data_IF_868476788041
#
_entry.id   IF_868476788041
#
_cell.length_a   1.000
_cell.length_b   1.000
_cell.length_c   1.000
_cell.angle_alpha   90.00
_cell.angle_beta   90.00
_cell.angle_gamma   90.00
#
_symmetry.space_group_name_H-M   'P 1'
#
loop_
_entity.id
_entity.type
_entity.pdbx_description
1 polymer ?
#
# COMPACT_ATOMS: atom_id res chain seq x y z
N UNK A 1 -4.38 11.05 15.92
CA UNK A 1 -4.13 9.71 16.59
C UNK A 1 -4.45 9.13 17.96
N UNK A 2 -4.81 7.79 17.66
CA UNK A 2 -5.84 7.58 19.30
C UNK A 2 -5.10 7.96 20.38
N UNK A 3 -6.28 7.86 21.26
CA UNK A 3 -5.64 8.54 22.98
C UNK A 3 -4.95 7.60 23.26
N UNK A 4 -3.58 7.74 24.13
CA UNK A 4 -2.99 6.68 24.95
C UNK A 4 -1.43 6.44 23.97
N UNK A 5 -1.00 7.20 23.13
CA UNK A 5 0.12 6.91 22.27
C UNK A 5 1.33 7.05 22.51
N UNK A 6 1.33 8.29 23.04
CA UNK A 6 2.88 8.93 23.69
C UNK A 6 3.33 8.11 24.55
N UNK A 7 2.83 7.27 24.82
CA UNK A 7 3.11 6.42 26.65
C UNK A 7 2.83 4.94 26.09
N UNK A 8 3.08 4.53 24.85
CA UNK A 8 2.98 3.18 24.28
C UNK A 8 4.13 2.40 24.43
N UNK A 9 5.33 3.03 24.53
CA UNK A 9 6.32 2.52 24.98
C UNK A 9 6.86 2.19 26.35
N UNK A 10 6.36 2.76 27.29
CA UNK A 10 6.55 2.70 28.67
C UNK A 10 4.94 1.99 29.03
N UNK A 11 4.52 1.61 28.63
CA UNK A 11 2.95 0.58 29.00
C UNK A 11 3.76 -0.49 28.14
N UNK A 12 4.51 -0.83 27.60
CA UNK A 12 4.55 -2.15 27.08
C UNK A 12 3.69 -2.42 26.23
N UNK A 13 3.17 -1.74 25.52
CA UNK A 13 1.95 -1.52 24.32
C UNK A 13 2.66 -1.74 22.80
N UNK A 14 2.05 -2.07 22.44
CA UNK A 14 2.16 -2.68 20.56
C UNK A 14 1.53 -1.52 19.88
N UNK A 15 2.40 -0.35 19.24
CA UNK A 15 1.88 0.27 18.51
C UNK A 15 1.21 0.05 16.77
N UNK A 16 -0.21 -0.16 16.81
CA UNK A 16 -0.50 -0.66 14.80
C UNK A 16 -0.89 0.30 14.11
N UNK A 17 -0.47 0.82 12.81
CA UNK A 17 -0.60 1.75 12.07
C UNK A 17 -1.89 0.19 11.17
N UNK A 18 -2.78 0.95 10.67
CA UNK A 18 -3.77 0.71 9.83
C UNK A 18 -4.51 1.49 8.56
N UNK A 19 -3.85 1.35 7.03
CA UNK A 19 -4.44 1.81 6.36
C UNK A 19 -5.33 1.20 4.87
N UNK A 20 -5.88 1.99 4.16
CA UNK A 20 -6.28 1.30 2.98
C UNK A 20 -5.87 2.03 1.45
N UNK A 21 -4.96 1.10 0.58
CA UNK A 21 -4.47 0.89 -0.60
C UNK A 21 -5.62 0.55 -1.60
N UNK A 22 -6.05 1.61 -2.84
CA UNK A 22 -6.16 1.11 -4.24
C UNK A 22 -5.72 1.21 -5.57
N UNK A 23 -5.13 0.34 -5.66
CA UNK A 23 -4.52 -0.55 -6.88
C UNK A 23 -5.62 -0.07 -8.03
N UNK A 24 -4.92 0.39 -9.13
CA UNK A 24 -6.26 0.57 -10.58
C UNK A 24 -5.41 -0.34 -10.86
N UNK A 25 -6.33 -1.24 -11.96
CA UNK A 25 -6.48 -2.14 -12.62
C UNK A 25 -5.59 -1.27 -14.26
N UNK A 26 -5.38 -0.26 -14.35
CA UNK A 26 -4.86 0.14 -16.01
C UNK A 26 -3.36 -0.45 -15.73
N UNK A 27 -2.91 -0.68 -16.86
CA UNK A 27 -1.65 -0.91 -16.71
C UNK A 27 -0.57 -0.03 -16.46
N UNK A 28 0.28 -0.50 -15.61
CA UNK A 28 1.98 0.35 -15.75
C UNK A 28 2.88 0.15 -16.67
N UNK A 29 2.95 0.96 -17.69
CA UNK A 29 4.24 0.88 -18.51
C UNK A 29 5.18 1.03 -18.32
N UNK A 30 6.30 -0.60 -18.00
CA UNK A 30 7.52 0.12 -17.22
C UNK A 30 8.75 -0.20 -18.07
N UNK A 31 8.35 -1.70 -19.16
CA UNK A 31 8.74 -1.50 -20.41
C UNK A 31 8.41 -2.07 -21.48
N UNK A 32 8.36 -1.76 -22.85
CA UNK A 32 7.60 -1.95 -23.89
C UNK A 32 8.37 -2.59 -25.01
N UNK A 33 8.02 -3.47 -26.07
CA UNK A 33 8.66 -4.09 -26.76
C UNK A 33 8.22 -3.28 -28.61
N UNK A 34 7.52 -2.18 -28.33
CA UNK A 34 7.23 -1.13 -29.48
C UNK A 34 8.43 -0.76 -30.21
N UNK A 35 8.60 -0.40 -31.40
CA UNK A 35 9.70 0.09 -31.89
C UNK A 35 10.30 1.30 -31.35
N UNK A 36 11.81 1.61 -31.30
CA UNK A 36 12.66 2.15 -30.87
C UNK A 36 12.58 3.81 -31.79
N UNK A 37 12.10 4.96 -30.97
CA UNK A 37 12.36 6.07 -31.86
C UNK A 37 10.76 6.33 -31.98
N UNK A 38 9.69 5.52 -31.55
CA UNK A 38 8.33 6.01 -32.35
C UNK A 38 7.61 5.89 -30.14
N UNK A 39 6.62 6.83 -30.66
CA UNK A 39 5.87 7.09 -28.97
C UNK A 39 4.81 5.93 -28.72
N UNK A 40 4.47 4.65 -28.20
CA UNK A 40 3.73 3.89 -28.56
C UNK A 40 2.11 4.32 -27.89
N UNK A 41 1.46 3.90 -28.46
CA UNK A 41 0.40 4.50 -28.31
C UNK A 41 -0.61 2.98 -27.28
N UNK A 42 -1.19 2.91 -26.18
CA UNK A 42 -1.73 2.32 -25.46
C UNK A 42 -3.20 2.49 -25.07
N UNK A 43 -3.41 2.04 -25.99
CA UNK A 43 -5.46 1.99 -25.88
C UNK A 43 -6.10 1.45 -24.62
N UNK A 44 -6.37 2.32 -23.69
CA UNK A 44 -6.85 2.01 -22.23
C UNK A 44 -8.46 2.54 -22.36
N UNK A 45 -9.31 1.82 -21.47
CA UNK A 45 -10.46 2.16 -21.26
C UNK A 45 -10.70 3.27 -20.35
N UNK A 46 -10.32 4.23 -20.29
CA UNK A 46 -10.49 5.84 -19.34
C UNK A 46 -11.80 5.91 -19.03
N UNK A 47 -12.05 6.13 -17.65
CA UNK A 47 -13.15 6.00 -16.81
C UNK A 47 -13.78 4.72 -16.53
N UNK A 48 -12.86 3.25 -17.08
CA UNK A 48 -12.85 2.27 -16.38
C UNK A 48 -12.41 2.16 -14.81
N UNK A 49 -12.83 2.59 -13.75
CA UNK A 49 -12.06 2.94 -12.53
C UNK A 49 -11.69 1.88 -11.88
N UNK A 50 -11.71 0.40 -12.37
CA UNK A 50 -11.46 -0.86 -12.06
C UNK A 50 -10.12 -0.88 -10.89
N UNK A 51 -10.43 -1.01 -9.92
CA UNK A 51 -9.59 -1.09 -9.28
C UNK A 51 -9.34 -2.57 -7.99
N UNK A 52 -8.08 -2.74 -7.36
CA UNK A 52 -8.06 -3.57 -6.33
C UNK A 52 -7.55 -3.18 -5.17
N UNK A 53 -8.96 -3.30 -3.92
CA UNK A 53 -8.15 -2.24 -3.03
C UNK A 53 -7.62 -3.75 -1.84
N UNK A 54 -6.87 -2.82 -1.26
CA UNK A 54 -5.94 -4.27 0.07
C UNK A 54 -6.06 -2.92 1.28
N UNK A 55 -5.89 -3.54 2.46
CA UNK A 55 -6.27 -3.35 3.32
C UNK A 55 -4.83 -3.40 4.63
N UNK A 56 -3.97 -3.08 5.06
CA UNK A 56 -2.85 -3.63 5.51
C UNK A 56 -2.76 -2.86 7.20
N UNK A 57 -1.73 -3.61 7.85
CA UNK A 57 -1.21 -3.26 9.28
C UNK A 57 -0.17 -2.98 9.14
N UNK A 58 0.34 -2.21 10.17
CA UNK A 58 1.67 -2.57 10.63
C UNK A 58 1.96 -2.22 12.11
N UNK A 59 2.54 -3.78 12.38
CA UNK A 59 2.95 -3.82 13.85
C UNK A 59 4.16 -3.32 14.57
N UNK A 60 4.07 -2.10 15.63
CA UNK A 60 5.81 -2.01 16.21
C UNK A 60 5.55 -2.34 17.58
N UNK A 61 6.76 -3.46 17.44
CA UNK A 61 6.89 -3.82 19.41
C UNK A 61 7.63 -2.93 19.84
N UNK A 62 7.09 -2.75 21.44
CA UNK A 62 8.10 -1.99 22.34
C UNK A 62 9.27 -2.45 22.77
N UNK A 63 9.36 -3.81 22.33
CA UNK A 63 10.60 -4.94 22.96
C UNK A 63 11.40 -5.02 22.29
N UNK A 64 11.32 -5.08 20.66
CA UNK A 64 12.20 -5.17 19.97
C UNK A 64 12.28 -4.16 18.37
N UNK A 65 11.33 -2.90 18.63
CA UNK A 65 11.81 -2.21 17.84
C UNK A 65 11.53 -3.33 16.18
N UNK A 66 10.56 -4.21 16.15
CA UNK A 66 10.55 -5.22 15.21
C UNK A 66 9.45 -4.47 14.20
N UNK A 67 9.17 -4.41 13.12
CA UNK A 67 8.35 -4.29 12.14
C UNK A 67 7.67 -5.20 11.91
N UNK A 68 6.40 -5.68 11.98
CA UNK A 68 5.37 -6.58 11.50
C UNK A 68 4.54 -6.29 10.48
N UNK A 69 4.34 -6.93 9.53
CA UNK A 69 3.15 -6.38 8.16
C UNK A 69 2.15 -7.58 8.24
N UNK A 70 0.76 -6.86 8.25
CA UNK A 70 -0.27 -7.79 7.45
C UNK A 70 -1.09 -7.25 6.89
N UNK A 71 -1.82 -7.86 5.43
CA UNK A 71 -2.58 -7.14 4.55
C UNK A 71 -3.54 -8.63 3.98
N UNK A 72 -4.50 -8.00 3.26
CA UNK A 72 -5.65 -8.69 3.18
C UNK A 72 -6.54 -7.37 1.51
N UNK A 73 -7.20 -8.36 1.24
CA UNK A 73 -7.57 -7.66 -0.67
C UNK A 73 -9.28 -7.70 0.41
N UNK A 74 -9.79 -6.76 -0.28
CA UNK A 74 -11.13 -6.70 -0.14
C UNK A 74 -11.89 -6.57 -1.47
#
# INVERSE_FOLDING_TARGET
>A
MAAGKKNAARRGSTLIFSDEAGFLMAPLVRRTWALRGVTPVLPQRGRSRRKVSVIAALSLSPRRHRVRSYFGML
#
